data_IF_289863419335
#
_entry.id   IF_289863419335
#
_cell.length_a   1.000
_cell.length_b   1.000
_cell.length_c   1.000
_cell.angle_alpha   90.00
_cell.angle_beta   90.00
_cell.angle_gamma   90.00
#
_symmetry.space_group_name_H-M   'P 1'
#
loop_
_entity.id
_entity.type
_entity.pdbx_description
1 polymer ?
#
# COMPACT_ATOMS: atom_id res chain seq x y z
N UNK A 1 9.53 15.31 -14.32
CA UNK A 1 8.72 14.89 -13.40
C UNK A 1 8.59 13.25 -12.86
N UNK A 2 8.49 12.73 -11.63
CA UNK A 2 8.93 10.94 -11.80
C UNK A 2 7.21 10.38 -11.55
N UNK A 3 7.11 9.57 -12.15
CA UNK A 3 5.88 8.96 -12.61
C UNK A 3 6.25 7.72 -11.04
N UNK A 4 4.84 7.63 -10.45
CA UNK A 4 5.11 6.69 -9.41
C UNK A 4 5.42 5.19 -9.98
N UNK A 5 4.43 4.83 -10.79
CA UNK A 5 4.43 3.49 -11.61
C UNK A 5 6.41 3.35 -12.00
N UNK A 6 7.02 4.26 -11.95
CA UNK A 6 8.64 3.69 -12.77
C UNK A 6 9.39 4.02 -11.22
N UNK A 7 9.00 4.13 -10.03
CA UNK A 7 9.93 3.91 -9.10
C UNK A 7 10.52 2.70 -8.72
N UNK A 8 11.70 2.49 -8.26
CA UNK A 8 12.12 1.13 -7.81
C UNK A 8 11.63 0.81 -6.79
N UNK A 9 10.91 -0.68 -6.39
CA UNK A 9 10.12 -1.24 -5.25
C UNK A 9 10.98 -2.26 -5.03
N UNK A 10 10.94 -2.75 -3.90
CA UNK A 10 11.44 -4.10 -3.60
C UNK A 10 10.38 -5.15 -3.13
N UNK A 11 10.22 -6.73 -3.57
CA UNK A 11 8.83 -7.26 -2.95
C UNK A 11 9.27 -8.01 -1.16
N UNK A 12 8.57 -8.37 -0.78
CA UNK A 12 8.73 -8.81 0.51
C UNK A 12 9.50 -10.03 0.76
N UNK A 13 9.67 -10.61 -0.48
CA UNK A 13 10.64 -11.70 -0.77
C UNK A 13 12.20 -11.23 -1.19
N UNK A 14 12.29 -10.06 -1.03
CA UNK A 14 13.70 -9.34 -1.86
C UNK A 14 13.82 -9.03 -2.78
N UNK A 15 12.81 -9.16 -3.95
CA UNK A 15 13.15 -8.79 -5.57
C UNK A 15 12.98 -7.82 -5.79
N UNK A 16 13.60 -6.77 -6.64
CA UNK A 16 13.52 -5.47 -7.28
C UNK A 16 12.29 -5.10 -8.43
N UNK A 17 11.62 -4.56 -8.40
CA UNK A 17 10.15 -4.28 -9.16
C UNK A 17 9.99 -3.15 -9.43
N UNK A 18 9.18 -2.36 -10.18
CA UNK A 18 8.09 -1.42 -10.40
C UNK A 18 7.06 -1.64 -10.41
N UNK A 19 5.71 -0.45 -9.91
CA UNK A 19 4.31 -0.62 -9.93
C UNK A 19 4.02 -1.51 -11.11
N UNK A 20 4.35 -0.55 -12.11
CA UNK A 20 4.69 -0.91 -13.83
C UNK A 20 4.48 -2.35 -14.18
N UNK A 21 5.63 -2.98 -13.44
CA UNK A 21 6.14 -4.67 -13.60
C UNK A 21 5.28 -5.17 -13.19
N UNK A 22 4.45 -4.76 -12.22
CA UNK A 22 3.72 -5.45 -11.41
C UNK A 22 2.48 -5.98 -12.13
N UNK A 23 2.50 -5.38 -13.36
CA UNK A 23 1.19 -5.49 -14.26
C UNK A 23 0.05 -4.69 -14.01
N UNK A 24 -1.04 -4.53 -14.31
CA UNK A 24 -2.52 -4.35 -14.18
C UNK A 24 -2.44 -2.68 -15.22
N UNK A 25 -3.25 -1.86 -14.68
CA UNK A 25 -3.64 -0.46 -15.18
C UNK A 25 -3.87 0.16 -13.80
N UNK A 26 -4.52 0.21 -13.19
CA UNK A 26 -4.61 0.77 -11.40
C UNK A 26 -4.34 0.39 -10.17
N UNK A 27 -3.28 0.99 -9.53
CA UNK A 27 -2.97 0.28 -8.32
C UNK A 27 -3.42 1.46 -7.29
N UNK A 28 -3.95 0.20 -6.27
CA UNK A 28 -4.13 0.52 -4.79
C UNK A 28 -3.29 0.21 -4.04
N UNK A 29 -2.40 1.71 -3.36
CA UNK A 29 -1.44 1.46 -2.25
C UNK A 29 -1.87 1.67 -0.97
N UNK A 30 -1.21 0.70 0.09
CA UNK A 30 -1.62 1.07 1.02
C UNK A 30 -0.73 0.89 1.99
N UNK A 31 -0.14 1.30 3.02
CA UNK A 31 0.43 1.23 4.08
C UNK A 31 -0.22 0.23 5.08
N UNK A 32 0.77 -1.03 5.35
CA UNK A 32 -0.05 -1.76 6.42
C UNK A 32 0.75 -2.34 7.54
N UNK A 33 0.03 -2.75 8.42
CA UNK A 33 0.21 -3.56 9.68
C UNK A 33 -0.20 -4.73 10.21
N UNK A 34 0.49 -5.29 11.34
CA UNK A 34 -0.24 -6.67 11.22
C UNK A 34 -1.05 -6.92 13.09
N UNK A 35 -0.65 -5.70 13.47
CA UNK A 35 -1.72 -5.05 15.19
C UNK A 35 -1.68 -4.23 15.30
N UNK A 36 -2.50 -3.42 14.18
CA UNK A 36 -3.45 -2.28 14.40
C UNK A 36 -4.86 -2.80 14.40
N UNK A 37 -5.62 -1.85 14.97
CA UNK A 37 -6.87 -1.94 15.13
C UNK A 37 -7.85 -1.87 13.54
N UNK A 38 -6.99 -1.55 12.58
CA UNK A 38 -7.63 -1.74 10.94
C UNK A 38 -6.95 -2.56 10.27
N UNK A 39 -6.31 -3.51 10.78
CA UNK A 39 -5.51 -4.76 10.02
C UNK A 39 -6.75 -5.62 9.56
N UNK A 40 -7.61 -5.56 9.98
CA UNK A 40 -9.08 -5.82 9.54
C UNK A 40 -9.16 -5.90 7.78
N UNK A 41 -8.69 -4.76 7.97
CA UNK A 41 -8.66 -4.32 6.44
C UNK A 41 -8.13 -4.88 5.14
N UNK A 42 -7.30 -5.50 5.68
CA UNK A 42 -6.90 -6.42 4.54
C UNK A 42 -7.74 -7.37 4.18
N UNK A 43 -8.90 -7.83 4.89
CA UNK A 43 -9.93 -8.86 4.26
C UNK A 43 -10.45 -7.99 2.96
N UNK A 44 -11.23 -6.77 3.61
CA UNK A 44 -11.43 -5.90 2.42
C UNK A 44 -10.53 -5.44 1.13
N UNK A 45 -9.03 -5.01 1.50
CA UNK A 45 -8.71 -5.67 0.44
C UNK A 45 -8.14 -6.46 -0.69
N UNK A 46 -8.28 -7.68 -0.12
CA UNK A 46 -8.16 -8.90 -0.42
C UNK A 46 -9.40 -9.16 -1.19
N UNK A 47 -10.85 -8.94 -1.00
CA UNK A 47 -12.04 -9.08 -2.01
C UNK A 47 -11.87 -7.91 -2.65
N UNK A 48 -11.73 -6.79 -2.54
CA UNK A 48 -11.25 -5.92 -4.17
C UNK A 48 -10.29 -6.24 -4.70
N UNK A 49 -9.26 -6.94 -4.24
CA UNK A 49 -8.60 -7.71 -5.56
C UNK A 49 -8.83 -8.39 -5.81
N UNK A 50 -9.62 -9.69 -5.40
CA UNK A 50 -10.11 -10.77 -6.05
C UNK A 50 -11.40 -10.20 -7.23
N UNK A 51 -11.96 -9.52 -6.81
CA UNK A 51 -13.27 -8.91 -7.68
C UNK A 51 -12.70 -7.76 -9.05
N UNK A 52 -11.75 -7.07 -8.77
CA UNK A 52 -11.58 -6.54 -9.55
C UNK A 52 -10.03 -6.63 -10.27
N UNK A 53 -8.92 -8.04 -9.98
CA UNK A 53 -8.11 -7.85 -10.58
C UNK A 53 -8.21 -8.57 -12.37
N UNK A 54 -8.88 -8.95 -12.18
CA UNK A 54 -9.39 -8.74 -13.93
C UNK A 54 -9.62 -7.99 -14.84
N UNK A 55 -9.93 -6.75 -14.01
CA UNK A 55 -10.22 -5.52 -14.45
C UNK A 55 -8.96 -4.46 -14.65
N UNK A 56 -7.65 -5.34 -14.51
CA UNK A 56 -6.42 -4.07 -14.36
C UNK A 56 -6.14 -3.51 -13.03
N UNK A 57 -6.80 -4.11 -11.66
CA UNK A 57 -6.09 -3.46 -10.42
C UNK A 57 -5.33 -4.16 -9.50
N UNK A 58 -3.96 -3.67 -9.54
CA UNK A 58 -3.15 -4.74 -8.48
C UNK A 58 -3.39 -3.40 -6.89
N UNK A 59 -3.75 -4.60 -6.11
CA UNK A 59 -3.46 -3.96 -4.50
C UNK A 59 -1.81 -4.22 -4.30
N UNK A 60 -1.51 -2.92 -3.60
CA UNK A 60 0.08 -3.49 -3.21
C UNK A 60 0.45 -2.76 -1.75
N UNK A 61 0.62 -3.71 -0.61
CA UNK A 61 1.28 -3.99 0.38
C UNK A 61 2.03 -3.43 1.02
N UNK A 62 2.81 -2.33 1.36
CA UNK A 62 4.02 -1.67 2.00
C UNK A 62 3.69 -1.84 3.87
N UNK A 63 4.41 -3.05 4.28
CA UNK A 63 4.31 -2.60 5.70
C UNK A 63 5.15 -1.70 6.39
N UNK A 64 4.75 -1.14 7.39
CA UNK A 64 5.02 0.14 7.69
C UNK A 64 5.33 -0.05 9.51
N UNK A 65 6.45 -0.19 10.37
CA UNK A 65 6.23 0.26 11.66
C UNK A 65 6.72 1.28 12.51
N UNK A 66 6.02 2.26 11.80
CA UNK A 66 5.90 4.30 12.61
C UNK A 66 4.61 4.33 12.89
N UNK A 67 3.65 3.41 13.08
CA UNK A 67 2.64 4.48 13.69
C UNK A 67 2.07 2.81 14.99
N UNK A 68 2.39 3.73 16.03
CA UNK A 68 2.42 3.18 17.45
C UNK A 68 3.00 1.53 17.12
N UNK A 69 4.27 1.17 16.21
CA UNK A 69 5.50 0.44 16.17
C UNK A 69 4.35 -0.70 16.06
N UNK A 70 3.64 -1.23 15.29
CA UNK A 70 2.50 -2.25 14.95
C UNK A 70 2.77 -3.13 13.58
N UNK A 71 3.61 -2.69 13.44
CA UNK A 71 4.25 -3.66 12.41
C UNK A 71 5.85 -3.98 13.00
N UNK A 72 6.22 -5.18 13.98
CA UNK A 72 7.22 -5.19 14.65
C UNK A 72 8.33 -6.55 13.86
N UNK A 73 7.34 -7.46 13.02
CA UNK A 73 7.68 -8.22 12.59
C UNK A 73 8.74 -8.15 11.07
N UNK A 74 9.57 -9.79 10.98
CA UNK A 74 10.28 -10.24 10.03
C UNK A 74 9.58 -10.05 8.70
N UNK A 75 10.13 -9.59 7.82
CA UNK A 75 9.46 -10.19 6.33
C UNK A 75 8.78 -11.35 6.09
N UNK A 76 9.23 -12.41 6.63
CA UNK A 76 9.15 -13.74 6.61
C UNK A 76 7.70 -13.76 8.08
N UNK A 77 7.84 -13.24 8.99
CA UNK A 77 6.49 -13.14 9.79
C UNK A 77 5.44 -12.85 9.15
N UNK A 78 5.82 -11.23 8.94
CA UNK A 78 4.89 -10.59 8.08
C UNK A 78 4.00 -11.00 6.42
N UNK A 79 4.72 -11.86 5.92
CA UNK A 79 4.49 -12.36 4.79
C UNK A 79 3.44 -13.95 5.01
N UNK A 80 4.05 -14.59 6.24
CA UNK A 80 3.38 -15.86 6.50
C UNK A 80 1.78 -15.46 7.34
N UNK A 81 1.56 -14.25 8.10
CA UNK A 81 0.76 -13.33 9.01
C UNK A 81 -0.39 -13.17 7.52
N UNK A 82 0.19 -12.38 6.38
CA UNK A 82 -1.13 -12.09 5.71
C UNK A 82 -1.54 -13.69 4.95
N UNK A 83 -0.73 -14.21 4.68
CA UNK A 83 -1.08 -15.62 3.96
C UNK A 83 -1.80 -16.55 4.58
N UNK A 84 -1.89 -16.32 6.43
CA UNK A 84 -2.34 -17.77 7.15
C UNK A 84 -3.90 -16.70 7.91
N UNK A 85 -3.56 -15.40 8.04
CA UNK A 85 -4.99 -14.56 8.67
C UNK A 85 -5.84 -14.27 7.69
N UNK A 86 -5.22 -14.01 6.28
CA UNK A 86 -6.15 -13.14 5.97
C UNK A 86 -6.17 -13.92 3.83
N UNK A 87 -5.40 -14.34 4.15
CA UNK A 87 -5.28 -15.29 2.68
C UNK A 87 -4.83 -14.59 1.58
N UNK A 88 -4.25 -13.79 1.70
CA UNK A 88 -3.91 -12.62 1.02
C UNK A 88 -2.51 -13.09 -0.16
N UNK A 89 -3.05 -12.32 -1.33
CA UNK A 89 -2.50 -13.16 -2.77
C UNK A 89 -2.51 -11.63 -3.52
N UNK A 90 -2.65 -10.81 -3.60
CA UNK A 90 -1.83 -9.27 -3.48
C UNK A 90 -0.20 -9.25 -3.44
N UNK A 91 0.21 -8.83 -4.18
CA UNK A 91 1.49 -8.37 -4.38
C UNK A 91 2.39 -7.59 -2.37
N UNK A 92 3.03 -8.28 -1.73
CA UNK A 92 3.37 -7.61 -0.21
C UNK A 92 4.76 -7.07 -0.81
N UNK A 93 4.92 -5.99 -0.30
CA UNK A 93 6.27 -5.53 -0.69
C UNK A 93 7.29 -5.31 0.86
N UNK A 94 8.28 -5.38 0.61
CA UNK A 94 9.25 -5.13 2.04
C UNK A 94 9.20 -3.83 2.86
N UNK A 95 9.53 -4.03 4.00
CA UNK A 95 9.17 -3.24 4.86
C UNK A 95 9.89 -1.83 4.85
N UNK A 96 8.80 -0.66 4.87
CA UNK A 96 9.67 0.82 4.31
C UNK A 96 9.28 1.72 5.38
N UNK A 97 9.73 2.93 4.99
CA UNK A 97 9.28 3.88 6.20
C UNK A 97 8.72 5.33 4.98
N UNK A 98 7.30 5.34 5.84
CA UNK A 98 6.38 6.22 4.56
C UNK A 98 6.50 7.69 5.21
N UNK A 99 7.06 8.58 6.76
CA UNK A 99 7.47 9.58 6.46
C UNK A 99 8.91 9.80 7.01
N UNK A 100 9.22 10.76 7.50
CA UNK A 100 10.52 11.51 7.61
C UNK A 100 11.75 11.32 6.27
N UNK A 101 12.97 11.62 6.98
CA UNK A 101 14.17 11.78 5.84
C UNK A 101 14.82 10.30 5.02
N UNK A 102 14.41 9.30 6.03
CA UNK A 102 14.12 7.91 5.40
C UNK A 102 12.73 7.43 4.40
N UNK A 103 11.76 7.96 4.47
CA UNK A 103 10.84 7.35 3.73
C UNK A 103 11.06 7.15 1.99
N UNK A 104 10.58 6.41 2.01
CA UNK A 104 10.62 5.55 0.40
C UNK A 104 10.55 6.63 -0.25
N UNK A 105 11.57 6.18 -1.67
CA UNK A 105 11.05 7.57 -2.66
C UNK A 105 9.92 7.89 -3.07
N UNK A 106 8.65 6.10 -3.62
CA UNK A 106 7.56 5.61 -3.77
C UNK A 106 6.48 7.13 -3.31
N UNK A 107 6.91 6.99 -1.87
CA UNK A 107 5.85 7.83 -0.86
C UNK A 107 6.04 8.99 -1.12
N UNK A 108 7.23 9.67 -0.97
CA UNK A 108 7.78 10.59 -1.06
C UNK A 108 7.16 11.75 -2.73
N UNK A 109 6.92 10.68 -3.68
CA UNK A 109 5.91 11.07 -4.91
C UNK A 109 4.64 11.04 -4.08
N UNK A 110 3.86 10.16 -3.99
CA UNK A 110 2.81 9.96 -3.33
C UNK A 110 2.12 10.81 -2.46
N UNK A 111 3.08 11.27 -2.00
CA UNK A 111 2.91 12.12 -0.28
C UNK A 111 2.94 13.85 -1.30
N UNK A 112 2.88 14.16 -2.16
CA UNK A 112 2.74 15.08 -2.76
C UNK A 112 1.32 15.83 -3.12
N UNK A 113 0.65 14.71 -3.01
CA UNK A 113 -1.18 14.64 -3.14
C UNK A 113 -1.30 14.76 -1.35
N UNK A 114 -1.73 15.88 -1.01
CA UNK A 114 -2.33 15.85 0.63
C UNK A 114 -3.34 15.34 0.89
N UNK A 115 -3.64 15.35 2.19
CA UNK A 115 -4.88 14.63 2.91
C UNK A 115 -6.07 15.53 2.72
N UNK A 116 -7.19 15.14 3.50
CA UNK A 116 -8.50 16.40 3.40
C UNK A 116 -8.04 17.39 4.29
N UNK A 117 -6.91 17.51 4.99
CA UNK A 117 -6.51 18.49 5.76
C UNK A 117 -5.25 19.36 5.23
N UNK A 118 -4.76 18.94 3.64
CA UNK A 118 -4.07 19.82 3.15
C UNK A 118 -2.29 19.05 3.63
N UNK A 119 -2.17 18.08 4.52
CA UNK A 119 -1.15 17.65 5.33
C UNK A 119 -0.48 16.44 4.07
N UNK A 120 0.59 16.93 4.19
CA UNK A 120 1.69 15.89 3.29
C UNK A 120 1.80 14.35 4.16
N UNK A 121 1.91 14.53 5.26
CA UNK A 121 2.64 13.32 5.82
C UNK A 121 1.20 11.95 6.17
N UNK A 122 1.59 11.02 6.79
CA UNK A 122 0.99 9.94 6.87
C UNK A 122 0.15 9.88 8.05
N UNK A 123 -0.75 10.14 8.47
CA UNK A 123 -1.00 10.04 10.05
C UNK A 123 -1.45 8.52 10.55
N UNK A 124 -1.43 7.41 9.67
CA UNK A 124 -1.88 6.30 10.35
C UNK A 124 -1.29 4.66 9.36
N UNK A 125 -1.14 3.74 10.23
CA UNK A 125 -1.30 2.72 8.79
C UNK A 125 -2.49 2.41 8.25
N UNK A 126 -2.95 1.68 7.16
CA UNK A 126 -3.73 1.68 6.40
C UNK A 126 -4.26 2.75 5.39
N UNK A 127 -3.39 3.85 5.40
CA UNK A 127 -3.65 5.18 4.56
C UNK A 127 -3.49 4.48 3.03
N UNK A 128 -4.53 5.32 2.14
CA UNK A 128 -4.76 4.78 0.54
C UNK A 128 -4.43 5.82 -0.55
N UNK A 129 -3.49 5.19 -1.04
CA UNK A 129 -3.41 6.05 -2.60
C UNK A 129 -4.09 4.95 -3.61
N UNK A 130 -4.75 5.28 -4.43
CA UNK A 130 -4.79 5.03 -6.27
C UNK A 130 -3.99 6.17 -7.03
N UNK A 131 -3.23 4.60 -7.96
CA UNK A 131 -2.42 5.68 -9.16
C UNK A 131 -3.33 5.30 -10.37
N UNK A 132 -3.53 5.86 -10.78
CA UNK A 132 -5.22 5.48 -12.48
C UNK A 132 -3.69 5.21 -13.63
N UNK A 133 -4.40 4.88 -14.33
CA UNK A 133 -3.34 4.38 -15.80
C UNK A 133 -3.03 5.47 -16.38
N UNK A 134 -3.50 7.19 -16.30
CA UNK A 134 -3.20 8.20 -16.75
C UNK A 134 -1.76 8.90 -15.44
N UNK A 135 -1.45 8.00 -14.60
CA UNK A 135 -0.49 8.59 -13.96
C UNK A 135 -1.42 9.48 -12.71
N UNK A 136 -2.40 9.84 -12.51
CA UNK A 136 -3.00 10.65 -11.71
C UNK A 136 -3.01 9.56 -9.83
N UNK A 137 -3.08 10.68 -9.23
CA UNK A 137 -3.23 10.08 -7.71
C UNK A 137 -4.19 10.60 -7.35
N UNK A 138 -4.61 9.77 -6.51
CA UNK A 138 -5.80 10.24 -5.39
C UNK A 138 -5.67 9.73 -3.87
N UNK A 139 -5.74 9.95 -3.07
CA UNK A 139 -5.26 10.01 -1.42
C UNK A 139 -6.68 9.93 -0.53
N UNK A 140 -6.63 8.69 0.08
CA UNK A 140 -7.81 8.36 1.08
C UNK A 140 -7.46 7.86 2.52
N UNK A 141 -7.75 8.38 3.26
CA UNK A 141 -7.55 7.88 4.92
C UNK A 141 -7.42 6.26 5.36
N UNK A 142 -6.91 6.31 6.27
CA UNK A 142 -7.10 5.20 7.19
C UNK A 142 -8.53 4.72 7.61
N UNK A 143 -9.23 5.41 7.47
CA UNK A 143 -10.79 5.20 7.92
C UNK A 143 -11.89 4.68 6.91
N UNK A 144 -10.92 5.23 5.74
CA UNK A 144 -12.06 4.60 4.49
C UNK A 144 -11.90 3.23 4.30
N UNK A 145 -12.90 2.43 4.30
CA UNK A 145 -12.68 1.02 3.82
C UNK A 145 -12.81 0.47 2.63
N UNK A 146 -11.87 -0.62 2.45
CA UNK A 146 -11.72 -0.77 0.69
C UNK A 146 -12.57 -0.80 0.04
N UNK A 147 -14.05 -1.16 0.57
CA UNK A 147 -14.98 -1.34 -0.18
C UNK A 147 -16.09 0.07 -0.37
N UNK A 148 -15.27 1.29 0.12
CA UNK A 148 -16.17 2.21 -0.24
C UNK A 148 -14.98 3.26 -1.03
N UNK A 149 -13.98 2.64 -1.43
CA UNK A 149 -13.01 3.05 -2.74
C UNK A 149 -13.57 3.47 -3.83
N UNK A 150 -13.47 4.13 -5.05
CA UNK A 150 -14.19 4.64 -6.47
C UNK A 150 -13.30 3.77 -7.31
N UNK A 151 -13.40 2.38 -6.95
CA UNK A 151 -12.64 1.51 -7.85
C UNK A 151 -13.47 0.37 -8.36
#
# INVERSE_FOLDING_TARGET
MTDPRDIEIETIDGHKTTLRELGGSTYLIVNVASACGFTRQYEGMQALYEAKQSEGLVVVGFPCNQFGAQEPGTHEEIATFCETQYGVTFPMMAKIEVNGDNRHPLYAELCKVPDHEGKEAIKWNFNKFIVREDGSVERYSHRTEPSELPL
#
